data_IF_472868892298
#
_entry.id   IF_472868892298
#
_cell.length_a   1.000
_cell.length_b   1.000
_cell.length_c   1.000
_cell.angle_alpha   90.00
_cell.angle_beta   90.00
_cell.angle_gamma   90.00
#
_symmetry.space_group_name_H-M   'P 1'
#
loop_
_entity.id
_entity.type
_entity.pdbx_description
1 polymer ?
#
# COMPACT_ATOMS: atom_id res chain seq x y z
N UNK A 1 14.78 17.92 6.28
CA UNK A 1 15.09 18.32 4.81
C UNK A 1 15.86 19.71 4.82
N UNK A 2 16.34 20.35 6.14
CA UNK A 2 16.88 21.32 5.86
C UNK A 2 18.64 20.96 6.18
N UNK A 3 18.93 20.24 6.98
CA UNK A 3 20.35 19.63 6.35
C UNK A 3 20.61 19.16 4.59
N UNK A 4 19.52 18.28 4.30
CA UNK A 4 19.82 18.11 3.05
C UNK A 4 19.78 19.59 2.04
N UNK A 5 19.06 20.49 1.74
CA UNK A 5 19.22 21.49 1.30
C UNK A 5 20.73 22.07 1.37
N UNK A 6 21.28 22.23 2.90
CA UNK A 6 22.51 23.03 3.10
C UNK A 6 24.13 22.04 2.49
N UNK A 7 23.78 20.51 2.13
CA UNK A 7 24.59 19.93 1.45
C UNK A 7 24.45 19.09 0.26
N UNK A 8 23.44 19.93 -0.21
CA UNK A 8 22.79 19.43 -1.79
C UNK A 8 22.32 18.07 -2.03
N UNK A 9 21.81 17.35 -0.82
CA UNK A 9 21.53 16.20 -0.68
C UNK A 9 20.54 15.57 -1.87
N UNK A 10 20.27 14.23 -2.63
CA UNK A 10 19.55 14.05 -3.21
C UNK A 10 18.31 13.37 -3.30
N UNK A 11 18.72 12.69 -2.13
CA UNK A 11 17.57 11.95 -1.08
C UNK A 11 17.43 12.17 0.41
N UNK A 12 16.57 12.14 1.02
CA UNK A 12 16.59 11.96 2.84
C UNK A 12 15.62 10.89 3.04
N UNK A 13 16.07 10.09 3.91
CA UNK A 13 15.92 8.96 4.81
C UNK A 13 15.84 8.93 6.26
N UNK A 14 14.54 8.75 6.86
CA UNK A 14 14.64 8.55 8.25
C UNK A 14 13.90 7.53 8.34
N UNK A 15 14.50 6.68 9.48
CA UNK A 15 13.58 5.24 10.38
C UNK A 15 12.98 6.00 11.22
N UNK A 16 11.98 5.33 11.74
CA UNK A 16 11.51 5.31 13.10
C UNK A 16 12.15 5.02 14.17
N UNK A 17 11.83 5.51 15.76
CA UNK A 17 12.56 4.73 16.16
C UNK A 17 12.56 3.43 16.59
N UNK A 18 11.63 2.75 16.13
CA UNK A 18 11.49 0.93 16.19
C UNK A 18 12.72 0.64 15.12
N UNK A 19 12.96 1.51 14.55
CA UNK A 19 13.38 0.70 13.23
C UNK A 19 13.00 -0.27 11.94
N UNK A 20 11.72 -0.02 11.91
CA UNK A 20 10.98 -1.09 11.05
C UNK A 20 10.12 0.02 10.04
N UNK A 21 10.23 1.34 9.80
CA UNK A 21 9.68 2.00 8.53
C UNK A 21 10.91 3.22 8.32
N UNK A 22 10.42 3.59 7.47
CA UNK A 22 10.95 4.16 6.38
C UNK A 22 10.09 5.58 5.89
N UNK A 23 10.93 6.78 6.22
CA UNK A 23 10.12 7.92 5.44
C UNK A 23 10.90 8.46 4.64
N UNK A 24 11.06 9.14 3.41
CA UNK A 24 11.73 9.44 2.28
C UNK A 24 11.59 10.89 2.02
N UNK A 25 11.95 11.49 1.46
CA UNK A 25 11.64 12.87 0.57
C UNK A 25 12.82 12.87 -0.64
N UNK A 26 12.75 13.67 -1.74
CA UNK A 26 13.47 13.60 -2.86
C UNK A 26 13.15 15.25 -3.51
N UNK A 27 14.17 15.71 -4.58
CA UNK A 27 13.34 17.20 -5.08
C UNK A 27 12.43 16.57 -6.17
N UNK A 28 11.11 17.47 -6.36
CA UNK A 28 10.51 16.90 -7.58
C UNK A 28 11.26 17.96 -8.90
N UNK A 29 10.44 18.11 -10.34
CA UNK A 29 11.13 18.39 -11.35
C UNK A 29 11.27 20.08 -10.88
N UNK A 30 10.94 20.80 -10.11
CA UNK A 30 11.06 22.35 -10.12
C UNK A 30 12.31 22.35 -8.78
N UNK A 31 12.93 21.56 -8.24
CA UNK A 31 13.82 21.43 -7.43
C UNK A 31 13.34 21.10 -5.87
N UNK A 32 11.81 21.16 -5.28
CA UNK A 32 11.34 21.71 -4.37
C UNK A 32 11.08 20.10 -3.68
N UNK A 33 11.43 19.95 -2.30
CA UNK A 33 11.36 18.78 -1.45
C UNK A 33 9.78 18.49 -1.46
N UNK A 34 9.93 17.05 -1.64
CA UNK A 34 8.70 16.86 -1.32
C UNK A 34 8.52 15.06 -0.69
N UNK A 35 7.58 15.17 0.27
CA UNK A 35 7.22 13.56 1.04
C UNK A 35 6.96 13.18 -0.05
N UNK A 36 7.50 11.80 -0.37
CA UNK A 36 6.69 10.49 -0.64
C UNK A 36 6.25 9.33 0.65
N UNK A 37 5.03 9.41 0.04
CA UNK A 37 3.99 8.69 1.23
C UNK A 37 4.45 6.69 0.70
N UNK A 38 4.05 6.27 2.31
CA UNK A 38 4.36 4.41 2.17
C UNK A 38 3.63 4.22 0.95
N UNK A 39 2.43 4.35 0.49
CA UNK A 39 2.10 3.70 -1.00
C UNK A 39 3.20 3.70 -2.17
N UNK A 40 3.97 5.12 -1.96
CA UNK A 40 4.43 5.44 -3.29
C UNK A 40 5.76 4.69 -2.78
N UNK A 41 6.27 4.70 -2.26
CA UNK A 41 7.68 3.92 -1.50
C UNK A 41 7.90 2.53 -1.54
N UNK A 42 6.35 2.05 -1.38
CA UNK A 42 5.87 0.72 -1.90
C UNK A 42 6.01 0.40 -3.32
N UNK A 43 5.58 0.81 -4.12
CA UNK A 43 5.64 1.15 -5.53
C UNK A 43 6.78 1.07 -5.54
N UNK A 44 7.63 2.17 -5.83
CA UNK A 44 9.21 2.44 -6.17
C UNK A 44 10.04 0.93 -5.74
N UNK A 45 9.90 0.12 -4.62
CA UNK A 45 10.91 -0.60 -4.36
C UNK A 45 10.10 -1.94 -5.10
N UNK A 46 9.00 -2.35 -5.15
CA UNK A 46 8.32 -3.19 -6.03
C UNK A 46 8.66 -3.48 -7.55
N UNK A 47 8.22 -2.29 -8.06
CA UNK A 47 8.72 -1.34 -9.27
C UNK A 47 10.31 -2.13 -9.56
N UNK A 48 11.36 -1.67 -8.90
CA UNK A 48 12.95 -1.53 -9.26
C UNK A 48 12.77 -3.38 -8.68
N UNK A 49 12.82 -3.78 -8.07
CA UNK A 49 12.92 -5.48 -7.64
C UNK A 49 12.57 -6.08 -8.47
N UNK A 50 11.44 -5.74 -9.53
CA UNK A 50 10.94 -6.60 -10.43
C UNK A 50 11.83 -6.74 -11.24
N UNK A 51 11.66 -5.29 -11.74
CA UNK A 51 12.50 -4.42 -13.17
C UNK A 51 13.81 -5.37 -12.78
N UNK A 52 14.63 -5.31 -11.59
CA UNK A 52 15.64 -6.10 -11.50
C UNK A 52 15.95 -7.41 -11.89
N UNK A 53 14.73 -8.20 -11.57
CA UNK A 53 14.76 -9.69 -10.86
C UNK A 53 14.48 -10.40 -12.80
N UNK A 54 13.80 -9.17 -13.56
CA UNK A 54 13.38 -9.57 -14.78
C UNK A 54 14.43 -9.79 -15.43
N UNK A 55 15.32 -8.71 -15.17
CA UNK A 55 16.89 -8.28 -16.14
C UNK A 55 17.97 -9.32 -15.86
N UNK A 56 18.00 -9.89 -14.88
CA UNK A 56 19.10 -10.56 -13.99
C UNK A 56 18.61 -12.28 -14.41
N UNK A 57 17.02 -12.12 -15.20
CA UNK A 57 16.39 -13.86 -15.34
C UNK A 57 16.40 -14.59 -14.06
N UNK A 58 15.98 -14.07 -12.95
CA UNK A 58 15.82 -14.69 -11.25
C UNK A 58 14.21 -14.70 -11.51
N UNK A 59 13.34 -14.43 -12.58
CA UNK A 59 11.93 -14.85 -12.04
C UNK A 59 11.52 -16.05 -12.71
N UNK A 60 10.94 -17.06 -12.05
CA UNK A 60 11.00 -18.58 -12.22
C UNK A 60 9.81 -18.81 -12.70
N UNK A 61 8.64 -17.84 -12.19
CA UNK A 61 6.84 -18.19 -12.13
C UNK A 61 6.87 -18.76 -10.72
N UNK A 62 7.37 -18.62 -10.20
CA UNK A 62 6.91 -19.05 -8.44
C UNK A 62 6.83 -18.02 -7.42
N UNK A 63 7.14 -16.91 -8.39
CA UNK A 63 7.72 -15.70 -7.14
C UNK A 63 6.41 -15.29 -6.75
N UNK A 64 5.94 -14.63 -5.71
CA UNK A 64 4.93 -13.99 -4.94
C UNK A 64 5.47 -12.69 -4.03
N UNK A 65 4.23 -11.48 -4.24
CA UNK A 65 4.56 -10.65 -3.19
C UNK A 65 2.92 -10.52 -2.31
N UNK A 66 3.33 -9.97 -1.25
CA UNK A 66 2.11 -9.72 -0.23
C UNK A 66 1.98 -8.05 -0.35
N UNK A 67 0.60 -7.66 0.27
CA UNK A 67 -0.04 -5.98 0.34
C UNK A 67 -0.61 -5.93 1.57
N UNK A 68 -1.00 -5.34 2.36
CA UNK A 68 -2.10 -4.96 2.92
C UNK A 68 -3.10 -4.58 2.00
N UNK A 69 -4.39 -4.83 2.54
CA UNK A 69 -5.52 -4.76 2.03
C UNK A 69 -6.43 -3.18 1.79
N UNK A 70 -5.57 -2.31 2.88
CA UNK A 70 -5.36 -0.98 2.92
C UNK A 70 -4.38 -0.42 2.22
N UNK A 71 -3.63 -0.85 1.29
CA UNK A 71 -2.35 -0.41 0.41
C UNK A 71 -2.39 -0.25 -0.62
N UNK A 72 -1.85 0.58 -1.43
CA UNK A 72 -2.78 0.94 -2.85
C UNK A 72 -2.53 0.01 -3.44
N UNK A 73 -3.50 -0.19 -4.69
CA UNK A 73 -4.08 -1.28 -5.93
C UNK A 73 -2.52 -1.01 -7.13
N UNK A 74 -1.66 -0.07 -7.15
CA UNK A 74 -1.09 0.14 -7.93
C UNK A 74 0.13 -1.23 -8.22
N UNK A 75 0.42 -1.39 -6.53
CA UNK A 75 1.82 -2.08 -6.41
C UNK A 75 1.24 -3.82 -7.18
N UNK A 76 -0.29 -4.08 -6.63
CA UNK A 76 -1.16 -5.20 -7.81
C UNK A 76 -1.02 -5.24 -9.08
N UNK A 77 -1.34 -3.75 -9.68
CA UNK A 77 -1.14 -3.62 -11.47
C UNK A 77 0.12 -4.16 -11.80
N UNK A 78 1.49 -3.19 -10.51
CA UNK A 78 2.54 -3.74 -11.38
C UNK A 78 2.97 -5.26 -11.46
N UNK A 79 2.52 -5.91 -9.88
CA UNK A 79 2.93 -7.60 -10.04
C UNK A 79 2.20 -8.24 -11.13
N UNK A 80 0.86 -8.06 -11.32
CA UNK A 80 0.12 -8.45 -12.72
C UNK A 80 0.65 -7.91 -14.15
N UNK A 81 1.40 -7.14 -14.19
CA UNK A 81 2.17 -6.92 -14.99
C UNK A 81 3.65 -7.82 -15.80
N UNK A 82 3.87 -8.01 -14.56
CA UNK A 82 5.19 -8.68 -14.23
C UNK A 82 4.75 -10.25 -14.09
N UNK A 83 3.57 -10.77 -14.20
CA UNK A 83 3.23 -12.24 -14.15
C UNK A 83 3.35 -12.41 -12.96
N UNK A 84 3.67 -11.74 -11.60
CA UNK A 84 3.86 -11.96 -10.66
C UNK A 84 2.42 -12.07 -9.56
N UNK A 85 2.12 -13.02 -8.69
CA UNK A 85 1.37 -13.08 -8.00
C UNK A 85 1.16 -12.22 -7.17
N UNK A 86 0.38 -11.27 -6.53
CA UNK A 86 0.25 -10.53 -5.16
C UNK A 86 -0.80 -11.32 -4.53
N UNK A 87 -0.79 -11.56 -3.16
CA UNK A 87 -1.25 -11.72 -2.38
C UNK A 87 -1.76 -10.68 -1.21
N UNK A 88 -3.46 -10.47 -1.28
CA UNK A 88 -4.03 -9.65 0.12
C UNK A 88 -3.72 -10.00 1.53
N UNK A 89 -3.71 -9.61 2.56
CA UNK A 89 -3.66 -9.82 3.85
C UNK A 89 -4.24 -8.88 4.84
N UNK A 90 -4.75 -8.53 6.04
CA UNK A 90 -4.80 -7.91 6.69
C UNK A 90 -3.47 -6.58 7.03
N UNK A 91 -3.98 -5.37 7.78
CA UNK A 91 -2.85 -4.13 8.52
C UNK A 91 -2.22 -5.53 9.25
N UNK A 92 -1.03 -5.64 9.56
CA UNK A 92 -0.01 -5.28 9.78
C UNK A 92 0.55 -6.87 9.74
N UNK A 93 2.57 -6.13 9.91
CA UNK A 93 3.25 -7.37 9.24
C UNK A 93 3.42 -8.48 9.38
N UNK A 94 2.79 -8.91 10.93
CA UNK A 94 2.76 -10.32 11.31
C UNK A 94 1.42 -11.23 9.93
N UNK A 95 0.73 -10.39 9.08
CA UNK A 95 -0.18 -11.20 8.39
C UNK A 95 0.91 -11.28 6.79
N UNK A 96 1.86 -10.52 6.44
CA UNK A 96 2.74 -10.82 5.86
C UNK A 96 3.56 -11.71 5.95
N UNK A 97 4.45 -11.80 7.10
CA UNK A 97 4.79 -12.53 7.17
C UNK A 97 4.01 -14.50 7.42
N UNK A 98 3.11 -13.96 7.62
CA UNK A 98 2.21 -15.49 7.85
C UNK A 98 1.74 -15.53 6.51
N UNK A 99 1.58 -15.29 5.27
CA UNK A 99 1.32 -15.85 4.05
C UNK A 99 3.30 -16.16 3.95
N UNK A 100 4.82 -15.34 3.83
CA UNK A 100 5.58 -15.98 3.47
C UNK A 100 5.89 -17.21 4.23
N UNK A 101 5.41 -17.53 5.34
CA UNK A 101 5.38 -19.01 6.29
C UNK A 101 4.35 -19.93 5.74
N UNK A 102 3.71 -19.65 5.07
CA UNK A 102 2.71 -20.66 4.29
C UNK A 102 2.85 -21.04 3.41
N UNK A 103 3.47 -20.33 2.34
CA UNK A 103 4.43 -20.22 0.95
C UNK A 103 5.44 -20.93 0.96
N UNK A 104 6.73 -21.45 2.15
CA UNK A 104 7.98 -21.86 2.19
C UNK A 104 7.72 -23.05 1.91
N UNK A 105 9.01 -23.42 0.74
CA UNK A 105 9.22 -24.50 0.18
C UNK A 105 8.23 -24.59 -1.01
N UNK A 106 7.27 -23.98 -1.26
CA UNK A 106 6.43 -23.77 -2.54
C UNK A 106 6.59 -22.36 -3.58
N UNK A 107 6.86 -21.39 -2.89
CA UNK A 107 6.68 -20.07 -3.34
C UNK A 107 7.77 -19.18 -2.82
N UNK A 108 8.51 -18.21 -3.68
CA UNK A 108 9.30 -17.14 -3.04
C UNK A 108 8.88 -16.28 -3.06
N UNK A 109 8.74 -15.56 -1.77
CA UNK A 109 8.06 -14.41 -1.70
C UNK A 109 9.62 -13.08 -2.08
N UNK A 110 9.44 -12.13 -2.48
CA UNK A 110 10.30 -11.17 -3.11
C UNK A 110 10.51 -9.69 -2.73
N UNK A 111 9.06 -9.24 -2.30
CA UNK A 111 8.78 -8.27 -1.47
C UNK A 111 7.31 -7.63 -1.47
N UNK A 112 7.26 -6.74 -0.26
CA UNK A 112 5.51 -6.50 -0.02
C UNK A 112 5.91 -5.58 1.33
N UNK A 113 5.14 -5.09 1.68
CA UNK A 113 4.63 -3.72 2.54
C UNK A 113 3.25 -3.37 2.52
N UNK A 114 3.59 -1.90 3.55
CA UNK A 114 2.08 -1.90 4.52
C UNK A 114 2.19 0.20 3.63
N UNK A 115 1.06 0.64 3.85
CA UNK A 115 0.76 1.82 3.01
C UNK A 115 1.56 2.68 4.46
N UNK A 116 1.45 2.14 5.82
CA UNK A 116 2.45 3.06 6.58
C UNK A 116 4.11 3.02 6.73
N UNK A 117 4.60 2.99 5.93
CA UNK A 117 6.11 3.11 5.64
C UNK A 117 6.87 1.89 5.69
N UNK A 118 5.84 0.51 6.10
CA UNK A 118 7.13 -0.65 6.44
C UNK A 118 6.90 -1.34 5.09
N UNK A 119 8.47 -2.15 4.84
CA UNK A 119 8.20 -2.31 3.91
C UNK A 119 9.64 -4.00 4.52
N UNK A 120 9.71 -4.89 3.73
CA UNK A 120 10.44 -6.09 3.40
C UNK A 120 10.68 -6.84 1.82
N UNK A 121 11.80 -6.52 1.63
CA UNK A 121 12.17 -7.04 0.21
C UNK A 121 13.09 -8.65 0.69
N UNK A 122 13.11 -9.82 0.40
CA UNK A 122 13.31 -11.17 0.07
C UNK A 122 12.63 -11.29 1.83
N UNK A 123 12.90 -12.38 2.26
CA UNK A 123 12.74 -13.23 3.56
C UNK A 123 13.27 -13.55 4.64
N UNK A 124 14.33 -12.72 4.67
CA UNK A 124 15.60 -13.25 5.53
C UNK A 124 15.31 -12.68 6.67
N UNK A 125 14.04 -11.71 7.24
CA UNK A 125 13.67 -11.83 8.65
C UNK A 125 12.19 -11.58 8.27
N UNK A 126 11.19 -11.23 9.25
CA UNK A 126 9.94 -11.96 8.98
C UNK A 126 8.93 -10.64 9.94
N UNK A 127 10.14 -9.78 9.61
CA UNK A 127 9.11 -8.39 9.63
C UNK A 127 9.63 -7.07 9.19
N UNK A 128 8.89 -5.95 8.95
CA UNK A 128 9.63 -5.35 8.23
C UNK A 128 10.75 -4.11 8.76
N UNK A 129 11.86 -4.09 7.96
CA UNK A 129 13.16 -3.81 8.37
C UNK A 129 13.76 -2.55 7.49
N UNK A 130 14.07 -1.56 8.36
CA UNK A 130 14.58 -0.04 8.02
C UNK A 130 15.79 -0.39 7.28
N UNK A 131 16.61 -0.21 7.86
CA UNK A 131 18.10 -0.76 7.33
C UNK A 131 18.00 -1.43 6.06
N UNK A 132 17.38 -2.78 5.43
CA UNK A 132 17.77 -2.61 4.45
C UNK A 132 16.75 -1.93 3.46
N UNK A 133 15.46 -1.65 4.15
CA UNK A 133 14.64 -0.81 3.07
C UNK A 133 15.48 0.58 2.95
N UNK A 134 16.09 1.42 3.63
CA UNK A 134 16.91 2.49 3.36
C UNK A 134 18.34 2.37 2.62
N UNK A 135 18.59 1.10 2.75
CA UNK A 135 19.69 0.39 1.56
C UNK A 135 18.71 0.70 0.09
N UNK A 136 17.89 -0.23 0.11
CA UNK A 136 17.04 -0.57 -0.99
C UNK A 136 16.54 0.45 -2.09
N UNK A 137 16.14 2.14 -0.87
CA UNK A 137 16.27 3.14 -1.60
C UNK A 137 17.25 4.16 -2.07
N UNK A 138 18.15 4.07 -1.44
CA UNK A 138 19.13 4.50 -1.97
C UNK A 138 19.78 3.96 -3.11
N UNK A 139 19.43 2.46 -3.20
CA UNK A 139 19.88 1.92 -4.36
C UNK A 139 19.24 2.16 -5.88
N UNK A 140 17.37 2.46 -5.56
CA UNK A 140 16.65 2.53 -6.27
C UNK A 140 17.15 4.12 -7.08
N UNK A 141 17.15 5.08 -5.94
CA UNK A 141 17.71 6.27 -6.28
C UNK A 141 18.75 6.18 -7.20
N UNK A 142 19.97 5.36 -7.01
CA UNK A 142 20.88 5.21 -7.76
C UNK A 142 20.57 4.97 -8.90
N UNK A 143 20.43 3.73 -8.82
CA UNK A 143 19.61 3.50 -10.43
C UNK A 143 19.29 4.15 -11.41
N UNK A 144 17.99 5.06 -10.82
CA UNK A 144 17.13 6.10 -11.24
C UNK A 144 18.15 6.82 -11.76
N UNK A 145 19.08 7.39 -11.35
CA UNK A 145 20.26 8.45 -11.88
C UNK A 145 21.17 8.01 -12.62
N UNK A 146 21.63 7.11 -12.32
CA UNK A 146 22.29 6.03 -13.72
C UNK A 146 21.43 5.84 -15.12
N UNK A 147 20.18 5.94 -15.16
CA UNK A 147 19.39 6.04 -15.91
C UNK A 147 18.79 7.49 -16.64
N UNK A 148 19.07 8.23 -15.94
CA UNK A 148 19.67 9.85 -16.36
C UNK A 148 18.12 10.93 -15.85
N UNK A 149 17.52 10.00 -14.25
CA UNK A 149 16.63 10.36 -13.80
C UNK A 149 16.27 10.79 -12.44
N UNK A 150 15.91 11.61 -11.90
CA UNK A 150 15.23 11.69 -10.46
C UNK A 150 14.53 10.47 -9.97
N UNK A 151 14.53 10.33 -8.48
CA UNK A 151 13.82 9.56 -7.77
C UNK A 151 12.45 9.79 -8.03
N UNK A 152 12.13 11.53 -8.17
CA UNK A 152 10.25 11.57 -8.61
C UNK A 152 9.99 11.33 -10.07
N UNK A 153 10.89 11.54 -11.07
CA UNK A 153 10.46 11.26 -12.34
C UNK A 153 10.58 9.81 -12.69
N UNK A 154 11.35 9.09 -11.81
CA UNK A 154 10.76 7.67 -11.43
C UNK A 154 9.16 7.12 -11.25
N UNK A 155 9.12 7.98 -10.00
CA UNK A 155 7.35 8.05 -9.75
C UNK A 155 6.37 7.86 -10.93
N UNK A 156 6.79 9.58 -11.44
CA UNK A 156 6.13 9.76 -12.39
C UNK A 156 5.59 8.54 -13.80
N UNK A 157 7.13 8.01 -14.15
CA UNK A 157 7.02 6.95 -15.13
C UNK A 157 6.36 5.82 -14.64
N UNK A 158 6.53 5.63 -13.47
CA UNK A 158 5.60 4.73 -12.77
C UNK A 158 4.07 4.73 -12.90
N UNK A 159 3.89 5.68 -12.53
CA UNK A 159 2.36 6.43 -13.41
C UNK A 159 1.88 6.44 -14.47
N UNK A 160 2.78 6.95 -15.17
CA UNK A 160 2.25 6.77 -16.55
C UNK A 160 2.22 5.46 -17.04
N UNK A 161 3.02 4.51 -16.13
CA UNK A 161 3.38 3.00 -16.99
C UNK A 161 1.70 2.06 -16.39
N UNK A 162 1.80 2.54 -14.94
CA UNK A 162 0.42 1.83 -14.65
C UNK A 162 -0.78 2.55 -13.98
N UNK A 163 -1.17 4.01 -14.32
CA UNK A 163 -2.39 4.26 -14.54
C UNK A 163 -1.52 5.76 -12.84
N UNK A 164 -2.47 6.28 -12.36
CA UNK A 164 -2.20 7.33 -11.73
C UNK A 164 -3.17 7.18 -10.44
N UNK A 165 -2.64 7.23 -9.42
CA UNK A 165 -3.34 7.02 -7.98
C UNK A 165 -2.34 8.10 -7.33
N UNK A 166 -3.78 8.48 -6.45
CA UNK A 166 -3.23 9.13 -5.16
C UNK A 166 -4.11 8.85 -4.29
N UNK A 167 -3.32 8.69 -3.02
CA UNK A 167 -4.08 7.74 -1.94
C UNK A 167 -3.90 8.96 -0.49
N UNK A 168 -4.80 8.95 0.15
CA UNK A 168 -4.86 9.66 1.35
C UNK A 168 -5.91 8.79 2.29
N UNK A 169 -5.36 9.39 3.93
CA UNK A 169 -5.72 8.82 4.91
C UNK A 169 -6.21 9.69 6.02
N UNK A 170 -7.36 10.14 6.24
CA UNK A 170 -8.71 10.71 7.40
C UNK A 170 -8.66 9.65 8.45
N UNK A 171 -8.34 10.37 9.84
CA UNK A 171 -8.08 9.75 10.81
C UNK A 171 -9.38 10.69 11.62
N UNK A 172 -10.52 9.73 12.32
CA UNK A 172 -11.16 10.54 13.10
C UNK A 172 -11.35 10.47 14.21
N UNK A 173 -11.29 10.99 15.18
CA UNK A 173 -10.73 11.01 16.92
C UNK A 173 -12.40 11.39 17.34
N UNK A 174 -12.71 10.53 17.97
CA UNK A 174 -14.11 10.63 19.08
C UNK A 174 -13.73 9.74 20.21
N UNK A 175 -13.18 11.16 21.41
CA UNK A 175 -12.24 10.47 22.50
C UNK A 175 -13.50 10.10 23.08
N UNK A 176 -13.22 9.56 24.35
CA UNK A 176 -13.90 9.06 25.60
C UNK A 176 -14.90 7.34 24.91
N UNK A 177 -15.38 6.78 26.46
CA UNK A 177 -16.53 5.71 25.71
C UNK A 177 -17.56 6.38 24.86
N UNK A 178 -18.33 7.75 24.62
CA UNK A 178 -19.35 7.63 24.14
C UNK A 178 -18.42 7.80 22.71
N UNK A 179 -17.19 8.14 22.65
CA UNK A 179 -16.62 8.14 21.39
C UNK A 179 -16.82 6.55 20.59
N UNK A 180 -16.09 5.73 21.75
CA UNK A 180 -16.34 4.65 20.83
C UNK A 180 -17.18 3.91 20.95
N UNK A 181 -18.17 4.26 21.04
CA UNK A 181 -19.60 3.63 20.71
C UNK A 181 -20.24 4.59 19.27
N UNK A 182 -20.01 6.04 19.55
CA UNK A 182 -19.94 6.52 18.00
C UNK A 182 -19.62 5.79 16.56
N UNK A 183 -17.88 5.71 17.05
CA UNK A 183 -17.77 4.67 15.79
C UNK A 183 -17.77 3.51 15.71
N UNK A 184 -18.73 2.76 16.74
CA UNK A 184 -19.03 0.99 16.20
C UNK A 184 -20.82 1.72 15.63
N UNK A 185 -21.25 2.73 16.22
CA UNK A 185 -22.73 3.09 15.59
C UNK A 185 -22.06 3.34 13.83
N UNK A 186 -21.05 4.02 13.54
CA UNK A 186 -21.27 3.98 12.35
C UNK A 186 -20.39 2.63 11.34
N UNK A 187 -19.46 2.14 11.71
CA UNK A 187 -19.60 0.68 11.18
C UNK A 187 -20.83 0.34 10.99
N UNK A 188 -21.70 0.20 12.01
CA UNK A 188 -22.80 -0.75 11.59
C UNK A 188 -23.90 0.17 10.81
N UNK A 189 -23.65 1.15 10.65
CA UNK A 189 -24.49 2.31 9.64
C UNK A 189 -23.72 2.05 8.24
N UNK A 190 -22.54 1.65 8.02
CA UNK A 190 -21.88 1.75 6.64
C UNK A 190 -22.39 0.39 6.37
N UNK A 191 -22.63 -0.43 6.99
CA UNK A 191 -22.75 -1.89 6.81
C UNK A 191 -24.10 -2.36 5.99
N UNK A 192 -25.11 -1.99 6.96
CA UNK A 192 -26.76 -1.48 6.98
C UNK A 192 -26.51 -0.73 5.50
N UNK A 193 -25.88 0.43 5.37
CA UNK A 193 -26.49 1.22 4.47
C UNK A 193 -25.21 1.20 3.57
N UNK A 194 -24.75 0.67 2.62
CA UNK A 194 -23.42 0.86 2.49
C UNK A 194 -23.34 1.98 1.09
N UNK A 195 -22.65 2.53 0.94
CA UNK A 195 -22.44 3.97 -0.12
C UNK A 195 -22.96 3.21 -1.53
N UNK A 196 -23.59 3.69 -2.15
CA UNK A 196 -23.34 3.56 -3.73
C UNK A 196 -23.24 4.52 -4.73
N UNK A 197 -22.69 5.59 -4.38
CA UNK A 197 -21.55 6.37 -4.80
C UNK A 197 -20.17 7.17 -3.64
N UNK A 198 -19.43 7.23 -4.63
CA UNK A 198 -18.22 8.01 -4.07
C UNK A 198 -17.45 8.89 -4.98
N UNK A 199 -17.47 9.99 -4.44
CA UNK A 199 -16.75 11.09 -5.57
C UNK A 199 -17.37 11.50 -6.90
N UNK A 200 -18.75 11.00 -6.86
CA UNK A 200 -19.17 10.84 -8.54
C UNK A 200 -19.19 9.68 -8.83
N UNK A 201 -18.59 8.69 -8.35
CA UNK A 201 -18.54 7.36 -9.02
C UNK A 201 -19.44 6.55 -8.69
N UNK A 202 -19.69 5.25 -9.20
CA UNK A 202 -21.12 4.32 -8.74
C UNK A 202 -19.45 2.94 -8.00
N UNK A 203 -20.24 2.87 -6.92
CA UNK A 203 -19.87 1.78 -6.01
C UNK A 203 -20.10 0.32 -6.81
N UNK A 204 -19.24 -0.11 -7.36
CA UNK A 204 -19.40 -1.03 -7.94
C UNK A 204 -19.02 -2.92 -7.49
N UNK A 205 -18.56 -2.63 -6.38
CA UNK A 205 -18.49 -3.68 -5.09
C UNK A 205 -17.84 -3.44 -4.03
N UNK A 206 -18.85 -3.90 -2.78
CA UNK A 206 -18.59 -3.72 -1.64
C UNK A 206 -18.31 -5.22 -0.52
N UNK A 207 -16.88 -4.78 0.05
CA UNK A 207 -16.13 -5.92 1.19
C UNK A 207 -16.46 -5.63 2.21
N UNK A 208 -17.47 -6.67 3.13
CA UNK A 208 -17.17 -6.87 4.55
C UNK A 208 -16.68 -7.61 4.93
N UNK A 209 -15.32 -7.45 5.56
CA UNK A 209 -14.50 -8.73 6.37
C UNK A 209 -14.57 -9.38 7.38
N UNK A 210 -15.61 -8.24 8.49
CA UNK A 210 -16.41 -9.24 9.37
C UNK A 210 -17.35 -10.33 9.27
N UNK A 211 -18.25 -10.18 8.08
CA UNK A 211 -19.14 -11.23 7.85
C UNK A 211 -18.10 -12.51 6.72
N UNK A 212 -16.68 -11.70 5.97
CA UNK A 212 -16.61 -12.56 4.84
C UNK A 212 -16.77 -12.57 3.62
N UNK A 213 -18.05 -11.52 3.32
CA UNK A 213 -18.74 -11.84 2.05
C UNK A 213 -18.58 -9.98 1.41
N UNK A 214 -19.03 -10.60 0.05
CA UNK A 214 -18.51 -9.26 -0.81
C UNK A 214 -19.68 -9.18 -1.87
N UNK A 215 -20.15 -8.21 -2.22
CA UNK A 215 -21.57 -7.71 -2.84
C UNK A 215 -20.91 -7.05 -4.12
N UNK A 216 -21.37 -7.34 -5.39
CA UNK A 216 -21.52 -6.35 -6.39
C UNK A 216 -22.92 -5.48 -6.51
N UNK A 217 -22.14 -4.69 -7.78
CA UNK A 217 -23.83 -3.53 -7.73
C UNK A 217 -24.91 -4.48 -8.16
N UNK A 218 -24.79 -5.73 -8.64
CA UNK A 218 -26.19 -6.22 -9.61
C UNK A 218 -26.28 -7.50 -8.10
N UNK A 219 -25.78 -7.09 -6.95
CA UNK A 219 -26.32 -7.79 -5.63
C UNK A 219 -26.07 -9.26 -5.34
N UNK A 220 -24.79 -9.76 -6.23
CA UNK A 220 -24.38 -11.21 -6.25
C UNK A 220 -23.76 -11.00 -4.80
N UNK A 221 -23.57 -12.09 -4.15
CA UNK A 221 -22.57 -12.40 -2.90
C UNK A 221 -21.87 -13.24 -2.78
N UNK A 222 -20.93 -13.46 -2.75
CA UNK A 222 -19.53 -14.16 -2.82
C UNK A 222 -18.84 -14.24 -1.71
N UNK A 223 -17.63 -15.16 -1.24
CA UNK A 223 -16.76 -15.24 0.36
C UNK A 223 -15.42 -14.72 -0.20
N UNK A 224 -15.09 -13.70 0.70
CA UNK A 224 -13.79 -13.06 0.65
C UNK A 224 -12.95 -14.35 1.50
N UNK A 225 -11.65 -14.85 0.66
CA UNK A 225 -10.52 -15.81 0.99
C UNK A 225 -9.69 -14.98 1.79
N UNK A 226 -9.83 -15.19 3.39
CA UNK A 226 -9.61 -13.90 4.08
C UNK A 226 -9.37 -15.60 5.70
N UNK A 227 -7.86 -15.65 6.45
CA UNK A 227 -8.32 -16.20 7.29
C UNK A 227 -9.21 -16.10 8.46
N UNK A 228 -9.51 -14.88 9.09
CA UNK A 228 -10.53 -14.53 10.03
C UNK A 228 -10.92 -13.96 9.60
N UNK A 229 -12.00 -13.22 10.46
CA UNK A 229 -13.23 -12.20 10.49
C UNK A 229 -12.12 -10.65 10.75
N UNK A 230 -12.54 -9.43 10.17
CA UNK A 230 -12.23 -8.47 10.61
C UNK A 230 -12.74 -7.26 10.38
N UNK A 231 -12.95 -5.81 11.33
CA UNK A 231 -13.78 -5.27 11.53
C UNK A 231 -13.53 -3.99 10.42
N UNK A 232 -13.54 -4.99 8.77
CA UNK A 232 -12.85 -3.54 7.99
C UNK A 232 -14.34 -3.68 6.69
N UNK A 233 -14.65 -2.93 6.25
CA UNK A 233 -15.46 -2.81 5.09
C UNK A 233 -14.50 -1.88 4.02
N UNK A 234 -14.59 -2.31 2.64
CA UNK A 234 -14.34 -1.79 1.32
C UNK A 234 -15.39 -1.72 0.34
N UNK A 235 -14.93 -0.52 -0.14
CA UNK A 235 -15.59 0.08 -1.32
C UNK A 235 -14.91 0.21 -2.57
N UNK A 236 -15.32 -0.15 -4.01
CA UNK A 236 -14.65 0.17 -4.91
C UNK A 236 -15.56 0.70 -5.77
N UNK A 237 -15.19 1.46 -6.54
CA UNK A 237 -15.97 2.09 -7.79
C UNK A 237 -15.64 1.64 -9.46
N UNK A 238 -16.43 2.06 -9.55
CA UNK A 238 -16.48 1.99 -11.39
C UNK A 238 -15.26 2.42 -12.49
N UNK A 239 -14.77 3.66 -11.39
CA UNK A 239 -13.24 4.56 -11.95
C UNK A 239 -12.17 3.70 -11.29
N UNK A 240 -12.51 2.45 -10.61
CA UNK A 240 -10.95 1.92 -9.68
C UNK A 240 -10.71 2.50 -8.38
N UNK A 241 -11.00 3.49 -8.18
CA UNK A 241 -11.16 4.29 -6.45
C UNK A 241 -11.22 3.46 -5.41
N UNK A 242 -10.97 3.43 -4.73
CA UNK A 242 -11.00 2.87 -3.53
C UNK A 242 -11.00 3.09 -1.99
N UNK A 243 -11.91 3.10 -0.92
CA UNK A 243 -12.35 3.53 0.20
C UNK A 243 -12.37 2.35 1.30
N UNK A 244 -11.52 2.32 1.95
CA UNK A 244 -11.47 1.74 2.80
C UNK A 244 -11.88 2.21 4.24
N UNK A 245 -12.68 1.35 5.37
CA UNK A 245 -12.84 1.86 6.59
C UNK A 245 -12.62 0.96 7.61
N UNK A 246 -11.63 1.24 8.46
CA UNK A 246 -11.58 0.84 9.62
C UNK A 246 -10.98 1.35 11.23
N UNK A 247 -11.94 0.70 12.27
CA UNK A 247 -11.83 1.63 13.53
C UNK A 247 -10.23 0.94 14.23
N UNK A 248 -9.85 1.85 14.86
CA UNK A 248 -8.37 1.29 15.38
C UNK A 248 -8.75 0.13 16.57
N UNK A 249 -8.08 -0.20 16.76
CA UNK A 249 -8.38 -1.68 17.87
C UNK A 249 -7.83 -0.84 19.48
N UNK A 250 -7.09 0.00 19.16
CA UNK A 250 -6.68 0.48 20.98
C UNK A 250 -7.08 1.79 20.91
N UNK A 251 -7.44 2.91 20.26
CA UNK A 251 -7.51 4.10 20.11
C UNK A 251 -8.85 4.31 19.59
N UNK A 252 -10.10 5.39 20.22
CA UNK A 252 -11.51 5.68 19.90
C UNK A 252 -10.97 6.75 18.56
N UNK A 253 -10.34 5.81 17.55
CA UNK A 253 -10.71 6.47 15.90
C UNK A 253 -11.00 5.80 15.09
N UNK A 254 -11.13 6.31 14.16
CA UNK A 254 -11.45 5.53 12.73
C UNK A 254 -10.70 5.85 11.90
N UNK A 255 -10.12 5.23 10.57
CA UNK A 255 -9.46 5.26 9.52
C UNK A 255 -10.55 5.24 8.15
N UNK A 256 -10.65 6.30 7.13
CA UNK A 256 -10.81 6.15 6.17
C UNK A 256 -9.35 6.34 5.27
N UNK A 257 -9.18 5.11 4.53
CA UNK A 257 -7.80 5.17 3.73
C UNK A 257 -8.88 5.10 2.14
N UNK A 258 -8.00 5.96 1.60
CA UNK A 258 -8.75 6.37 0.51
C UNK A 258 -7.77 6.12 -0.58
N UNK A 259 -8.15 5.95 -1.92
CA UNK A 259 -7.40 5.76 -3.43
C UNK A 259 -8.22 6.11 -4.53
N UNK A 260 -7.67 7.18 -4.98
CA UNK A 260 -8.00 7.76 -6.30
C UNK A 260 -7.67 7.26 -7.51
N UNK A 261 -8.28 7.04 -8.40
CA UNK A 261 -7.55 6.67 -9.53
C UNK A 261 -7.80 7.98 -10.62
N UNK A 262 -6.82 8.26 -11.45
CA UNK A 262 -7.07 9.54 -12.08
C UNK A 262 -6.10 9.52 -13.60
N UNK A 263 -6.10 10.03 -14.52
CA UNK A 263 -5.64 10.28 -15.68
C UNK A 263 -4.66 11.39 -15.51
N UNK A 264 -2.97 10.95 -15.73
CA UNK A 264 -2.04 12.42 -15.99
C UNK A 264 -2.03 12.66 -17.51
N UNK A 265 -2.83 14.03 -16.84
CA UNK A 265 -2.86 15.16 -17.72
C UNK A 265 -1.53 15.23 -18.64
#
# INVERSE_FOLDING_TARGET
VNLAKEIDADLVMASDPDADRVGIACKDDKGEWVLINGNQTCMMYLYYILTQYKQLGKIKGNEFCVKTIVTTELIKKIADKNNIEMLDCYTGFKWIAREIRLSEGKKKYIGGGEESYGFLAEDFVRDKDAVSACCLIAEVAAWAKDNGKSLYQLLLDIYVEYGFSKEFTVNVVKPGKSGAEEIKAMMENFRANPPKELGGSKVILSKDYKTLKQTDDKGNVTAIDMPEPSNVLQYFTEDGSKVSVRPSGTEPKIKFYMEVQGEMG
#
